data_IF_608161671210
#
_entry.id   IF_608161671210
#
_cell.length_a   1.000
_cell.length_b   1.000
_cell.length_c   1.000
_cell.angle_alpha   90.00
_cell.angle_beta   90.00
_cell.angle_gamma   90.00
#
_symmetry.space_group_name_H-M   'P 1'
#
loop_
_entity.id
_entity.type
_entity.pdbx_description
1 polymer ?
#
# COMPACT_ATOMS: atom_id res chain seq x y z
N UNK A 1 41.33 21.36 -18.03
CA UNK A 1 40.18 21.11 -16.63
C UNK A 1 38.56 21.59 -17.47
N UNK A 2 38.17 20.62 -17.17
CA UNK A 2 37.37 20.16 -16.31
C UNK A 2 35.52 20.37 -17.21
N UNK A 3 34.75 19.71 -17.37
CA UNK A 3 33.90 18.66 -16.24
C UNK A 3 33.30 16.95 -17.42
N UNK A 4 34.76 16.04 -17.11
CA UNK A 4 33.57 14.77 -17.37
C UNK A 4 33.35 14.26 -16.31
N UNK A 5 33.08 14.69 -15.15
CA UNK A 5 31.93 13.92 -13.72
C UNK A 5 30.76 13.93 -13.67
N UNK A 6 30.28 14.42 -15.12
CA UNK A 6 28.37 14.22 -15.11
C UNK A 6 28.40 13.02 -15.73
N UNK A 7 28.90 12.02 -16.29
CA UNK A 7 28.55 10.88 -16.66
C UNK A 7 28.97 9.45 -15.67
N UNK A 8 29.22 9.82 -14.30
CA UNK A 8 29.29 8.68 -13.29
C UNK A 8 28.43 8.92 -12.52
N UNK A 9 26.81 9.18 -12.66
CA UNK A 9 25.19 8.27 -12.70
C UNK A 9 25.72 6.54 -12.72
N UNK A 10 26.76 6.11 -12.06
CA UNK A 10 26.56 4.74 -12.11
C UNK A 10 25.72 3.84 -12.43
N UNK A 11 25.30 3.57 -13.37
CA UNK A 11 24.27 2.43 -14.29
C UNK A 11 24.62 1.31 -13.24
N UNK A 12 24.03 0.46 -12.39
CA UNK A 12 24.64 -0.81 -11.57
C UNK A 12 24.92 -1.59 -12.26
N UNK A 13 25.90 -1.85 -12.26
CA UNK A 13 26.85 -2.68 -13.46
C UNK A 13 26.17 -4.63 -13.42
N UNK A 14 25.30 -4.84 -12.21
CA UNK A 14 24.56 -5.67 -12.27
C UNK A 14 23.77 -5.98 -13.16
N UNK A 15 23.56 -6.93 -13.75
CA UNK A 15 21.96 -7.34 -14.27
C UNK A 15 21.15 -7.63 -13.00
N UNK A 16 20.13 -6.59 -13.00
CA UNK A 16 19.14 -7.09 -12.05
C UNK A 16 18.94 -8.79 -12.17
N UNK A 17 18.66 -9.46 -11.22
CA UNK A 17 18.28 -10.90 -10.44
C UNK A 17 16.69 -10.99 -11.69
N UNK A 18 16.64 -11.64 -12.85
CA UNK A 18 15.69 -12.26 -12.72
C UNK A 18 15.02 -12.82 -11.49
N UNK A 19 13.28 -12.15 -11.52
CA UNK A 19 12.44 -13.06 -10.18
C UNK A 19 11.62 -13.90 -11.09
N UNK A 20 11.12 -14.98 -10.37
CA UNK A 20 9.68 -15.19 -11.22
C UNK A 20 8.89 -14.97 -10.02
N UNK A 21 7.91 -14.83 -9.99
CA UNK A 21 6.40 -14.64 -8.74
C UNK A 21 4.81 -15.35 -9.41
N UNK A 22 5.07 -16.58 -8.76
CA UNK A 22 3.65 -17.10 -8.98
C UNK A 22 2.94 -17.18 -8.41
N UNK A 23 3.16 -16.67 -6.85
CA UNK A 23 2.17 -16.60 -5.83
C UNK A 23 1.80 -15.01 -5.50
N UNK A 24 0.99 -14.75 -5.28
CA UNK A 24 0.40 -13.48 -4.85
C UNK A 24 -0.66 -13.04 -4.40
N UNK A 25 -0.82 -13.51 -3.20
CA UNK A 25 -2.33 -13.78 -2.71
C UNK A 25 -2.42 -13.28 -1.73
N UNK A 26 -3.40 -12.67 -1.62
CA UNK A 26 -4.30 -11.26 -0.74
C UNK A 26 -4.89 -12.37 0.04
N UNK A 27 -4.52 -12.14 1.10
CA UNK A 27 -6.09 -12.20 2.50
C UNK A 27 -6.21 -10.94 3.43
N UNK A 28 -7.83 -10.69 3.38
CA UNK A 28 -7.34 -9.88 4.48
C UNK A 28 -9.06 -9.63 4.96
N UNK A 29 -8.76 -9.64 6.85
CA UNK A 29 -10.09 -9.90 7.21
C UNK A 29 -10.29 -9.09 8.62
N UNK A 30 -11.43 -8.42 8.79
CA UNK A 30 -12.11 -7.50 9.59
C UNK A 30 -12.68 -8.29 10.87
N UNK A 31 -12.06 -8.43 11.76
CA UNK A 31 -12.80 -9.03 13.40
C UNK A 31 -12.41 -8.12 14.21
N UNK A 32 -13.73 -8.00 15.50
CA UNK A 32 -13.64 -6.96 16.65
C UNK A 32 -12.36 -5.92 16.10
N UNK A 33 -12.65 -4.79 15.78
CA UNK A 33 -12.13 -3.56 15.49
C UNK A 33 -10.74 -3.62 15.18
N UNK A 34 -10.49 -4.97 14.64
CA UNK A 34 -9.06 -5.11 13.91
C UNK A 34 -9.29 -5.81 12.39
N UNK A 35 -7.57 -4.92 11.15
CA UNK A 35 -7.77 -5.38 10.28
C UNK A 35 -6.65 -6.63 10.33
N UNK A 36 -6.73 -7.81 10.11
CA UNK A 36 -5.33 -8.45 9.80
C UNK A 36 -4.88 -8.82 8.06
N UNK A 37 -4.28 -8.74 7.69
CA UNK A 37 -3.46 -8.55 6.25
C UNK A 37 -2.42 -9.07 6.00
N UNK A 38 -2.73 -10.61 5.28
CA UNK A 38 -2.17 -11.47 5.08
C UNK A 38 -1.46 -11.57 3.82
N UNK A 39 -0.34 -11.48 3.25
CA UNK A 39 0.42 -11.75 1.50
C UNK A 39 0.80 -13.06 1.80
N UNK A 40 -0.06 -13.72 0.95
CA UNK A 40 1.47 -15.65 0.57
C UNK A 40 2.11 -14.80 -0.69
N UNK A 41 3.37 -15.11 -0.71
CA UNK A 41 4.25 -14.98 -2.22
C UNK A 41 5.31 -15.93 -2.05
N UNK A 42 5.35 -16.70 -3.13
CA UNK A 42 7.03 -17.46 -3.20
C UNK A 42 7.92 -16.14 -3.96
N UNK A 43 7.85 -14.61 -3.84
CA UNK A 43 8.92 -13.60 -3.78
C UNK A 43 10.29 -14.04 -2.81
N UNK A 44 11.42 -13.76 -3.15
CA UNK A 44 12.50 -13.52 -1.96
C UNK A 44 11.99 -12.94 -0.55
N UNK A 45 12.68 -13.85 -0.09
CA UNK A 45 13.05 -12.66 1.43
C UNK A 45 13.25 -11.75 1.82
N UNK A 46 13.08 -10.54 2.69
CA UNK A 46 14.06 -9.10 2.21
C UNK A 46 12.88 -8.67 1.36
N UNK A 47 12.16 -8.57 0.35
CA UNK A 47 11.39 -8.02 -0.89
C UNK A 47 10.29 -7.04 0.22
N UNK A 48 10.79 -5.84 -0.34
CA UNK A 48 9.67 -4.70 0.02
C UNK A 48 8.38 -4.81 -0.40
N UNK A 49 7.23 -4.85 0.40
CA UNK A 49 5.91 -5.07 -0.69
C UNK A 49 4.58 -3.88 0.32
N UNK A 50 4.13 -2.71 -0.82
CA UNK A 50 3.61 -1.71 -0.03
C UNK A 50 2.39 -2.03 0.29
N UNK A 51 1.95 -1.83 1.19
CA UNK A 51 0.22 -1.82 1.67
C UNK A 51 -0.32 -0.58 1.94
N UNK A 52 -1.28 0.17 0.84
CA UNK A 52 -1.91 0.78 0.68
C UNK A 52 -3.46 0.46 1.64
N UNK A 53 -4.50 1.05 2.47
CA UNK A 53 -5.59 1.40 2.38
C UNK A 53 -6.06 2.49 2.82
N UNK A 54 -7.58 2.96 2.21
CA UNK A 54 -8.18 4.02 1.83
C UNK A 54 -9.88 3.72 2.00
N UNK A 55 -10.08 4.49 2.60
CA UNK A 55 -12.12 4.74 2.89
C UNK A 55 -12.16 5.78 1.86
N UNK A 56 -13.77 6.06 1.35
CA UNK A 56 -14.23 7.30 0.96
C UNK A 56 -14.67 8.21 1.93
N UNK A 57 -14.62 9.43 1.62
CA UNK A 57 -15.40 10.35 2.36
C UNK A 57 -16.12 11.38 1.51
N UNK A 58 -16.88 11.89 1.79
CA UNK A 58 -17.97 13.41 0.88
C UNK A 58 -17.38 14.51 1.96
N UNK A 59 -16.87 15.67 1.15
CA UNK A 59 -16.92 16.70 1.69
C UNK A 59 -18.40 17.59 1.28
N UNK A 60 -18.70 18.57 1.96
CA UNK A 60 -20.03 19.81 1.90
C UNK A 60 -20.14 19.79 0.64
N UNK A 61 -19.42 20.07 -0.67
CA UNK A 61 -19.81 19.96 -2.06
C UNK A 61 -20.49 18.98 -2.59
N UNK A 62 -20.28 17.81 -2.09
CA UNK A 62 -20.54 16.70 -2.64
C UNK A 62 -19.11 15.60 -3.54
N UNK A 63 -18.33 16.67 -2.99
CA UNK A 63 -17.15 15.77 -3.92
C UNK A 63 -16.46 14.52 -2.71
N UNK A 64 -16.30 13.36 -3.68
CA UNK A 64 -15.43 12.07 -3.24
C UNK A 64 -14.61 12.61 -2.71
N UNK A 65 -13.54 11.79 -1.25
CA UNK A 65 -12.04 11.90 -1.23
C UNK A 65 -11.47 10.76 -0.95
N UNK A 66 -10.25 10.56 -0.74
CA UNK A 66 -9.41 9.55 0.21
C UNK A 66 -9.63 9.81 1.62
N UNK A 67 -9.67 9.31 2.43
CA UNK A 67 -9.08 9.04 3.85
C UNK A 67 -8.01 7.57 3.91
N UNK A 68 -6.95 8.46 3.53
CA UNK A 68 -5.58 7.51 4.18
C UNK A 68 -5.84 6.74 5.19
N UNK A 69 -6.29 5.35 5.24
CA UNK A 69 -6.19 5.02 6.05
C UNK A 69 -4.86 4.57 6.81
N UNK A 70 -3.98 3.51 5.62
CA UNK A 70 -2.81 2.83 5.62
C UNK A 70 -1.87 3.35 4.59
N UNK A 71 -0.66 3.08 4.88
CA UNK A 71 0.56 3.66 3.94
C UNK A 71 1.57 2.97 4.27
N UNK A 72 1.98 1.52 4.30
CA UNK A 72 3.18 1.04 4.93
C UNK A 72 3.75 0.05 4.13
N UNK A 73 5.28 -0.10 4.25
CA UNK A 73 6.33 -1.12 4.03
C UNK A 73 6.09 -2.23 4.69
N UNK A 74 5.83 -3.30 4.17
CA UNK A 74 5.59 -4.78 4.64
C UNK A 74 7.43 -5.19 4.06
N UNK A 75 7.59 -6.43 5.26
CA UNK A 75 8.85 -7.13 4.49
C UNK A 75 8.39 -8.89 4.46
N UNK A 76 8.79 -9.07 3.39
CA UNK A 76 8.61 -10.22 2.93
C UNK A 76 9.27 -11.37 3.82
N UNK A 77 8.89 -11.96 4.77
CA UNK A 77 9.97 -13.04 5.70
C UNK A 77 9.07 -14.31 5.20
N UNK A 78 10.55 -15.58 6.06
CA UNK A 78 10.10 -16.65 5.43
C UNK A 78 9.41 -17.35 6.96
N UNK A 79 8.43 -17.57 6.46
CA UNK A 79 7.54 -18.84 7.60
C UNK A 79 8.18 -19.81 7.35
N UNK A 80 8.02 -20.87 8.78
CA UNK A 80 8.42 -22.29 8.98
C UNK A 80 7.67 -23.25 7.93
N UNK A 81 6.69 -22.47 7.57
CA UNK A 81 6.31 -23.58 6.39
C UNK A 81 6.68 -23.70 4.64
N UNK A 82 7.94 -23.28 4.53
CA UNK A 82 8.49 -22.59 3.59
C UNK A 82 7.96 -21.96 2.77
N UNK A 83 6.76 -21.65 3.10
CA UNK A 83 5.97 -20.41 2.55
C UNK A 83 6.49 -18.80 2.76
N UNK A 84 6.72 -18.16 1.87
CA UNK A 84 6.85 -16.72 2.44
C UNK A 84 5.90 -15.71 2.36
N UNK A 85 5.97 -14.57 3.15
CA UNK A 85 5.08 -13.41 3.48
C UNK A 85 4.80 -12.33 4.38
N UNK A 86 4.34 -11.62 4.44
CA UNK A 86 3.90 -10.80 5.12
C UNK A 86 2.51 -10.57 6.02
N UNK A 87 2.67 -10.05 7.52
CA UNK A 87 1.48 -10.61 7.99
C UNK A 87 1.50 -8.59 8.75
N UNK A 88 0.52 -7.88 8.60
CA UNK A 88 -0.25 -6.87 9.28
C UNK A 88 -0.89 -6.55 10.15
N UNK A 89 -1.04 -6.32 11.41
CA UNK A 89 -2.14 -6.15 12.15
C UNK A 89 -2.40 -4.87 11.96
N UNK A 90 -3.53 -4.05 11.92
CA UNK A 90 -3.92 -2.64 12.93
C UNK A 90 -5.22 -2.89 13.64
N UNK A 91 -5.20 -1.77 14.43
CA UNK A 91 -6.78 -1.61 15.23
C UNK A 91 -7.61 -0.75 14.56
N UNK A 92 -8.67 -0.66 14.21
CA UNK A 92 -9.50 0.56 13.74
C UNK A 92 -8.94 2.05 14.14
N UNK A 93 -8.68 2.10 15.25
CA UNK A 93 -8.04 3.43 15.85
C UNK A 93 -6.63 3.88 15.04
N UNK A 94 -5.81 2.88 15.29
CA UNK A 94 -4.75 3.39 14.56
C UNK A 94 -4.85 3.22 12.88
N UNK A 95 -5.61 2.63 12.39
CA UNK A 95 -5.85 2.89 10.76
C UNK A 95 -6.65 4.26 10.06
N UNK A 96 -7.59 4.89 11.44
CA UNK A 96 -7.96 5.89 11.33
C UNK A 96 -7.82 7.43 11.70
N UNK A 97 -6.68 7.27 12.44
CA UNK A 97 -5.82 7.88 13.07
C UNK A 97 -5.15 8.74 11.97
N UNK A 98 -4.52 8.01 11.11
CA UNK A 98 -3.72 8.60 10.19
C UNK A 98 -4.89 9.61 8.95
N UNK A 99 -5.79 8.88 8.56
CA UNK A 99 -6.90 9.73 7.95
C UNK A 99 -7.38 11.03 8.34
N UNK A 100 -7.69 10.98 9.46
CA UNK A 100 -8.02 12.32 10.52
C UNK A 100 -6.71 13.18 10.83
N UNK A 101 -5.46 12.91 10.77
CA UNK A 101 -4.06 13.68 10.60
C UNK A 101 -4.38 14.11 9.11
N UNK A 102 -4.73 13.39 7.92
CA UNK A 102 -4.21 14.23 6.54
C UNK A 102 -5.95 15.18 6.40
N UNK A 103 -7.21 14.61 7.31
CA UNK A 103 -8.36 15.21 6.94
C UNK A 103 -8.03 16.94 7.68
N UNK A 104 -7.59 16.78 9.23
CA UNK A 104 -6.93 18.00 9.81
C UNK A 104 -5.87 19.24 8.95
N UNK A 105 -5.21 18.46 8.21
CA UNK A 105 -4.14 19.37 7.22
C UNK A 105 -5.12 19.79 6.22
N UNK A 106 -5.97 19.19 5.38
CA UNK A 106 -7.43 19.39 4.22
C UNK A 106 -7.85 20.62 4.72
N UNK A 107 -8.47 20.47 6.16
CA UNK A 107 -9.17 20.92 6.38
C UNK A 107 -8.72 22.68 6.95
N UNK A 108 -7.53 22.41 7.15
CA UNK A 108 -6.83 23.61 7.48
C UNK A 108 -6.20 24.69 6.32
N UNK A 109 -5.82 23.66 5.47
CA UNK A 109 -5.08 24.52 3.79
C UNK A 109 -6.21 24.81 3.15
N UNK A 110 -7.00 23.93 3.23
CA UNK A 110 -8.02 23.94 1.98
C UNK A 110 -9.73 23.78 2.24
N UNK A 111 -10.27 24.58 3.69
CA UNK A 111 -11.31 24.64 4.18
C UNK A 111 -12.25 23.57 4.07
N UNK A 112 -11.75 22.22 3.80
CA UNK A 112 -12.48 21.27 3.11
C UNK A 112 -13.20 20.55 4.74
N UNK A 113 -15.08 20.47 4.74
CA UNK A 113 -15.51 20.29 5.75
C UNK A 113 -16.75 18.76 5.20
N UNK A 114 -16.34 18.01 6.17
CA UNK A 114 -17.24 16.78 5.60
C UNK A 114 -18.48 16.46 6.32
N UNK A 115 -19.05 16.27 4.97
CA UNK A 115 -20.76 16.06 5.56
C UNK A 115 -21.50 14.88 5.51
N UNK A 116 -20.68 13.90 5.96
CA UNK A 116 -21.10 12.24 6.55
C UNK A 116 -20.18 11.89 7.13
N UNK A 117 -20.01 10.28 7.19
CA UNK A 117 -19.49 9.78 7.92
C UNK A 117 -18.59 9.09 6.87
N UNK A 118 -17.19 8.68 7.21
CA UNK A 118 -16.48 7.84 6.44
C UNK A 118 -16.70 6.91 5.73
N UNK A 119 -16.97 6.49 4.47
CA UNK A 119 -17.43 4.99 4.43
C UNK A 119 -16.92 3.49 5.08
N UNK A 120 -17.51 3.17 5.46
CA UNK A 120 -17.11 1.61 6.20
C UNK A 120 -16.40 0.91 5.48
N UNK A 121 -16.77 0.46 3.73
CA UNK A 121 -16.16 0.00 2.63
C UNK A 121 -14.55 -0.12 2.95
N UNK A 122 -13.32 -0.73 3.26
CA UNK A 122 -11.70 -0.41 3.36
C UNK A 122 -11.36 -0.87 1.83
N UNK A 123 -10.86 -0.31 1.32
CA UNK A 123 -9.53 -0.56 0.04
C UNK A 123 -8.79 -1.04 0.04
N UNK A 124 -8.21 -2.06 -0.05
CA UNK A 124 -6.80 -2.16 0.66
C UNK A 124 -6.34 -2.84 -0.99
N UNK A 125 -5.12 -2.48 -1.04
CA UNK A 125 -3.96 -2.85 -2.56
C UNK A 125 -2.69 -3.04 -1.60
N UNK A 126 -2.02 -4.29 -1.92
CA UNK A 126 -0.77 -4.44 -1.32
C UNK A 126 0.46 -4.92 -3.06
N UNK A 127 1.48 -4.39 -3.31
CA UNK A 127 2.17 -4.37 -4.10
C UNK A 127 3.32 -4.92 -4.25
N UNK A 128 3.99 -4.94 -4.97
CA UNK A 128 5.51 -5.23 -4.85
C UNK A 128 6.25 -5.19 -6.68
N UNK A 129 7.44 -4.90 -6.53
CA UNK A 129 8.24 -4.49 -5.37
C UNK A 129 8.98 -3.53 -5.85
N UNK A 130 8.90 -2.34 -4.83
CA UNK A 130 9.43 -1.16 -4.54
C UNK A 130 11.05 -1.18 -4.34
N UNK A 131 12.10 -1.41 -4.69
CA UNK A 131 13.23 -1.27 -4.47
C UNK A 131 13.75 0.58 -5.06
N UNK A 132 13.86 1.70 -4.03
CA UNK A 132 13.75 3.03 -4.16
C UNK A 132 15.09 3.17 -5.19
N UNK A 133 15.98 2.32 -5.59
CA UNK A 133 17.09 2.40 -6.76
C UNK A 133 17.35 1.41 -8.00
N UNK A 134 16.75 0.12 -7.90
CA UNK A 134 16.60 -0.47 -9.41
C UNK A 134 16.38 -0.81 -10.28
N UNK A 135 14.93 0.53 -10.21
CA UNK A 135 13.73 0.24 -11.16
C UNK A 135 13.47 1.52 -11.75
N UNK A 136 14.41 2.51 -12.77
CA UNK A 136 14.37 3.41 -13.31
C UNK A 136 14.01 2.59 -14.83
N UNK A 137 13.53 1.41 -14.96
CA UNK A 137 13.36 1.08 -15.70
C UNK A 137 12.29 -0.18 -15.22
N UNK A 138 10.78 0.04 -15.59
CA UNK A 138 9.77 -0.65 -16.07
C UNK A 138 10.26 -2.41 -15.29
N UNK A 139 9.61 -3.16 -13.98
CA UNK A 139 9.89 -4.21 -13.62
C UNK A 139 9.80 -5.20 -14.71
N UNK A 140 10.09 -5.13 -16.35
CA UNK A 140 10.16 -6.19 -17.08
C UNK A 140 11.01 -7.38 -17.13
N UNK A 141 11.73 -7.78 -16.33
CA UNK A 141 12.30 -8.84 -15.80
C UNK A 141 11.55 -9.27 -15.03
N UNK A 142 10.58 -9.31 -14.23
CA UNK A 142 9.53 -10.00 -13.19
C UNK A 142 8.74 -10.65 -14.30
N UNK A 143 8.90 -11.65 -13.78
CA UNK A 143 8.06 -12.99 -14.50
C UNK A 143 7.31 -14.10 -13.71
N UNK A 144 6.22 -14.95 -14.28
CA UNK A 144 5.31 -15.34 -13.47
C UNK A 144 3.88 -15.71 -13.34
N UNK A 145 2.79 -16.37 -13.06
CA UNK A 145 1.57 -16.29 -13.32
C UNK A 145 0.87 -15.29 -12.22
N UNK A 146 1.69 -14.61 -11.49
CA UNK A 146 0.78 -13.64 -10.75
C UNK A 146 1.14 -12.09 -10.72
N UNK A 147 1.99 -12.16 -12.20
CA UNK A 147 2.21 -10.77 -12.53
C UNK A 147 2.14 -10.39 -13.53
N UNK A 148 1.44 -9.42 -13.57
CA UNK A 148 0.40 -8.54 -14.88
C UNK A 148 2.04 -7.79 -15.56
N UNK A 149 1.57 -8.06 -16.75
CA UNK A 149 2.14 -7.97 -17.64
C UNK A 149 1.78 -6.61 -18.86
N UNK A 150 2.89 -5.48 -19.17
CA UNK A 150 2.01 -4.63 -19.70
C UNK A 150 2.94 -4.00 -20.23
N UNK A 151 3.42 -3.40 -21.78
CA UNK A 151 4.18 -3.03 -22.84
C UNK A 151 5.20 -2.02 -21.74
N UNK A 152 4.57 -1.10 -20.87
CA UNK A 152 4.50 -0.32 -19.77
C UNK A 152 5.62 -0.77 -18.67
N UNK A 153 5.53 -2.03 -18.30
CA UNK A 153 6.01 -2.53 -17.15
C UNK A 153 5.53 -3.56 -16.37
N UNK A 154 5.90 -4.62 -15.79
CA UNK A 154 5.46 -5.70 -15.51
C UNK A 154 5.17 -4.75 -14.25
N UNK A 155 4.36 -5.76 -13.22
CA UNK A 155 4.00 -4.85 -11.93
C UNK A 155 3.25 -6.44 -11.05
N UNK A 156 3.28 -6.55 -9.86
CA UNK A 156 2.46 -7.65 -8.60
C UNK A 156 1.44 -6.66 -8.13
N UNK A 157 0.80 -6.45 -7.66
CA UNK A 157 -0.51 -5.98 -7.55
C UNK A 157 -1.93 -6.82 -7.24
N UNK A 158 -2.54 -6.95 -5.78
CA UNK A 158 -3.63 -7.62 -5.72
C UNK A 158 -4.31 -6.63 -4.64
N UNK A 159 -5.68 -5.94 -5.02
CA UNK A 159 -6.30 -5.64 -3.67
C UNK A 159 -7.99 -6.74 -3.12
N UNK A 160 -8.01 -5.69 -2.08
CA UNK A 160 -9.37 -6.63 -1.62
C UNK A 160 -10.52 -5.38 -0.76
N UNK A 161 -11.69 -5.35 -0.57
CA UNK A 161 -12.45 -4.69 -0.23
C UNK A 161 -13.38 -5.26 0.98
N UNK A 162 -13.01 -4.80 2.16
CA UNK A 162 -13.74 -5.32 3.20
C UNK A 162 -14.85 -4.50 3.87
N UNK A 163 -15.68 -4.71 4.92
CA UNK A 163 -16.56 -3.56 5.02
C UNK A 163 -15.42 -4.02 6.98
N UNK A 164 -15.42 -2.70 7.11
CA UNK A 164 -14.48 -1.93 8.72
C UNK A 164 -15.26 -1.44 9.15
N UNK A 165 -16.29 -0.92 10.55
CA UNK A 165 -16.11 0.21 10.64
C UNK A 165 -15.43 1.44 11.49
N UNK A 166 -15.69 2.45 10.99
CA UNK A 166 -14.84 3.96 11.14
C UNK A 166 -14.47 4.10 13.08
N UNK A 167 -13.35 3.90 13.90
CA UNK A 167 -12.80 4.45 14.55
C UNK A 167 -14.12 5.29 15.72
N UNK A 168 -14.58 4.66 16.48
CA UNK A 168 -15.21 5.55 17.25
C UNK A 168 -14.93 6.66 17.62
N UNK A 169 -13.29 6.39 18.40
CA UNK A 169 -12.43 7.92 18.86
C UNK A 169 -12.42 8.67 17.71
N UNK A 170 -12.44 8.43 16.50
CA UNK A 170 -12.32 9.37 15.13
C UNK A 170 -13.18 10.14 15.38
N UNK A 171 -14.66 9.53 14.79
CA UNK A 171 -15.96 9.79 14.99
C UNK A 171 -16.51 10.91 15.51
N UNK A 172 -16.05 10.38 17.09
CA UNK A 172 -15.96 11.67 18.11
C UNK A 172 -15.66 12.78 17.86
N UNK A 173 -14.21 12.68 17.27
CA UNK A 173 -12.95 13.99 17.46
C UNK A 173 -13.91 14.74 15.73
N UNK A 174 -14.50 14.30 14.90
CA UNK A 174 -14.95 14.66 13.66
C UNK A 174 -16.61 15.13 13.87
N UNK A 175 -17.04 14.98 15.16
CA UNK A 175 -18.00 15.44 16.00
C UNK A 175 -19.88 14.84 15.05
N UNK A 176 -19.14 14.19 14.55
CA UNK A 176 -20.24 13.21 13.66
C UNK A 176 -20.90 12.17 14.52
#
# INVERSE_FOLDING_TARGET
MGNKRARDLSRPKGRGKACSCDIFELTVTGAGHQLMVCLRTDLPSGTRVTVNAHRLFCDSDGREWHWTCLEEVGIVAADSQDLRGFELRRTNDELDTKGLHMYRYLKRSMSLEISGMPSTSLQLSVTAPTTPHQFGICNRQLTGTAVTVRPGGHSLERSAEIDLPVSEMVMNRLGL
#
